data_IF_354254154312
#
_entry.id   IF_354254154312
#
_cell.length_a   1.000
_cell.length_b   1.000
_cell.length_c   1.000
_cell.angle_alpha   90.00
_cell.angle_beta   90.00
_cell.angle_gamma   90.00
#
_symmetry.space_group_name_H-M   'P 1'
#
loop_
_entity.id
_entity.type
_entity.pdbx_description
1 polymer ?
#
# COMPACT_ATOMS: atom_id res chain seq x y z
N UNK A 1 -1.77 5.41 -16.23
CA UNK A 1 -1.69 7.25 -16.44
C UNK A 1 -0.25 7.86 -15.85
N UNK A 2 0.52 7.34 -15.24
CA UNK A 2 1.34 8.13 -14.53
C UNK A 2 2.44 9.05 -15.25
N UNK A 3 2.32 8.89 -16.41
CA UNK A 3 3.55 9.72 -17.35
C UNK A 3 2.80 10.66 -18.07
N UNK A 4 1.26 10.77 -18.41
CA UNK A 4 0.79 11.83 -18.89
C UNK A 4 0.25 12.47 -17.96
N UNK A 5 -0.25 12.74 -16.56
CA UNK A 5 -0.33 13.28 -15.41
C UNK A 5 1.14 13.95 -14.95
N UNK A 6 1.98 13.42 -15.28
CA UNK A 6 3.83 14.21 -14.85
C UNK A 6 4.19 15.26 -15.71
N UNK A 7 3.84 14.85 -16.96
CA UNK A 7 3.95 15.70 -18.46
C UNK A 7 3.03 16.99 -18.41
N UNK A 8 1.41 16.92 -17.78
CA UNK A 8 0.84 17.81 -17.75
C UNK A 8 1.00 19.10 -16.63
N UNK A 9 2.00 17.82 -15.55
CA UNK A 9 2.17 18.83 -14.36
C UNK A 9 3.57 20.31 -14.84
N UNK A 10 4.43 19.25 -15.50
CA UNK A 10 5.23 20.22 -15.59
C UNK A 10 5.24 21.15 -17.06
N UNK A 11 4.48 21.44 -18.01
CA UNK A 11 4.55 21.59 -19.37
C UNK A 11 3.92 22.88 -19.12
N UNK A 12 1.71 22.89 -18.89
CA UNK A 12 1.38 24.01 -18.47
C UNK A 12 1.62 24.82 -17.19
N UNK A 13 1.70 24.13 -16.07
CA UNK A 13 1.89 24.39 -15.13
C UNK A 13 3.20 25.05 -14.04
N UNK A 14 4.42 24.43 -15.03
CA UNK A 14 5.39 25.25 -14.32
C UNK A 14 6.33 24.47 -13.06
N UNK A 15 5.15 23.18 -12.77
CA UNK A 15 5.10 22.05 -11.74
C UNK A 15 6.97 21.61 -11.22
N UNK A 16 7.90 22.22 -12.05
CA UNK A 16 9.11 22.20 -11.82
C UNK A 16 9.51 23.45 -11.07
N UNK A 17 9.19 24.47 -11.49
CA UNK A 17 9.47 25.28 -10.63
C UNK A 17 8.98 25.72 -9.10
N UNK A 18 7.43 24.79 -9.18
CA UNK A 18 7.05 24.93 -7.78
C UNK A 18 8.07 23.92 -6.91
N UNK A 19 8.47 22.25 -7.75
CA UNK A 19 8.99 21.70 -7.11
C UNK A 19 10.71 21.99 -6.52
N UNK A 20 10.96 22.86 -7.50
CA UNK A 20 12.56 23.87 -6.80
C UNK A 20 12.17 25.13 -6.17
N UNK A 21 11.04 25.94 -6.00
CA UNK A 21 10.69 27.14 -4.98
C UNK A 21 10.28 26.15 -3.62
N UNK A 22 9.72 24.76 -3.59
CA UNK A 22 9.50 24.20 -2.33
C UNK A 22 11.18 23.59 -1.48
N UNK A 23 11.50 23.17 -2.75
CA UNK A 23 13.37 22.59 -2.35
C UNK A 23 14.23 23.32 -1.84
N UNK A 24 14.31 24.40 -2.21
CA UNK A 24 14.64 26.08 -1.62
C UNK A 24 14.62 25.94 -0.43
N UNK A 25 13.04 26.76 -0.43
CA UNK A 25 12.79 26.83 0.80
C UNK A 25 13.44 26.02 1.92
N UNK A 26 12.85 24.45 1.66
CA UNK A 26 13.29 23.38 2.41
C UNK A 26 14.80 23.68 2.65
N UNK A 27 15.38 23.46 1.67
CA UNK A 27 17.28 23.80 2.10
C UNK A 27 17.56 25.10 3.10
N UNK A 28 16.66 26.36 3.08
CA UNK A 28 17.14 27.22 3.46
C UNK A 28 16.64 27.25 5.31
N UNK A 29 15.69 26.51 5.17
CA UNK A 29 15.07 25.95 6.50
C UNK A 29 16.02 25.15 7.00
N UNK A 30 16.61 24.42 6.14
CA UNK A 30 17.87 22.75 7.21
C UNK A 30 19.22 24.03 7.47
N UNK A 31 19.22 24.88 6.27
CA UNK A 31 20.47 25.84 6.97
C UNK A 31 20.67 26.59 8.15
N UNK A 32 19.41 26.93 8.64
CA UNK A 32 18.84 28.09 9.80
C UNK A 32 19.10 26.87 11.31
N UNK A 33 19.51 25.64 10.73
CA UNK A 33 19.45 24.51 11.83
C UNK A 33 18.28 24.42 12.95
N UNK A 34 17.92 25.59 13.50
CA UNK A 34 16.58 25.55 14.13
C UNK A 34 15.32 25.15 13.72
N UNK A 35 15.64 25.12 12.16
CA UNK A 35 14.46 25.03 11.23
C UNK A 35 14.99 23.31 10.65
N UNK A 36 15.88 22.88 10.50
CA UNK A 36 16.14 21.48 10.06
C UNK A 36 14.85 20.47 9.78
N UNK A 37 14.31 19.84 10.89
CA UNK A 37 13.12 19.15 10.54
C UNK A 37 11.98 19.25 9.80
N UNK A 38 11.91 20.62 9.83
CA UNK A 38 10.91 21.42 8.64
C UNK A 38 11.47 21.50 7.57
N UNK A 39 12.72 21.68 7.22
CA UNK A 39 12.96 21.90 5.86
C UNK A 39 13.72 20.19 5.43
N UNK A 40 13.79 19.56 6.07
CA UNK A 40 14.07 18.20 5.42
C UNK A 40 13.06 17.66 4.82
N UNK A 41 11.77 18.07 5.72
CA UNK A 41 10.28 17.57 4.67
C UNK A 41 9.90 18.78 3.54
N UNK A 42 10.14 19.33 3.61
CA UNK A 42 9.63 20.18 2.90
C UNK A 42 10.82 20.66 1.45
N UNK A 43 11.80 19.84 1.92
CA UNK A 43 13.03 19.03 0.52
C UNK A 43 12.17 18.04 0.09
N UNK A 44 11.60 16.83 1.22
CA UNK A 44 10.65 15.55 0.93
C UNK A 44 9.44 16.17 -0.26
N UNK A 45 9.06 17.27 0.02
CA UNK A 45 7.61 17.52 -0.66
C UNK A 45 8.37 17.92 -2.45
N UNK A 46 9.52 18.59 -2.11
CA UNK A 46 9.58 19.42 -3.24
C UNK A 46 10.21 17.84 -4.12
N UNK A 47 10.99 16.47 -3.97
CA UNK A 47 10.86 15.67 -4.58
C UNK A 47 9.43 14.94 -4.71
N UNK A 48 8.76 15.05 -4.41
CA UNK A 48 7.09 15.20 -4.33
C UNK A 48 6.74 15.72 -5.93
N UNK A 49 6.95 17.25 -5.45
CA UNK A 49 6.60 17.75 -6.64
C UNK A 49 6.93 17.50 -8.41
N UNK A 50 8.40 16.84 -8.30
CA UNK A 50 9.06 16.30 -9.04
C UNK A 50 8.25 14.89 -9.80
N UNK A 51 7.03 14.46 -9.36
CA UNK A 51 6.76 13.10 -10.22
C UNK A 51 5.27 13.12 -8.88
N UNK A 52 4.40 13.94 -9.08
CA UNK A 52 3.32 13.62 -8.06
C UNK A 52 2.49 12.26 -8.16
N UNK A 53 2.67 12.22 -9.40
CA UNK A 53 1.79 10.65 -9.73
C UNK A 53 2.29 9.37 -9.30
N UNK A 54 3.76 9.83 -9.03
CA UNK A 54 4.68 8.19 -9.24
C UNK A 54 5.41 8.13 -7.66
N UNK A 55 4.84 9.40 -6.73
CA UNK A 55 5.63 9.56 -5.63
C UNK A 55 4.46 9.44 -4.47
N UNK A 56 4.81 8.96 -3.34
CA UNK A 56 3.67 9.18 -2.02
C UNK A 56 4.59 9.16 -0.93
N UNK A 57 4.36 10.32 -0.05
CA UNK A 57 4.66 10.73 1.40
C UNK A 57 4.34 9.37 2.49
N UNK A 58 5.05 8.91 3.18
CA UNK A 58 5.15 8.24 4.30
C UNK A 58 5.73 8.53 5.71
N UNK A 59 5.24 8.17 6.36
CA UNK A 59 6.15 8.26 7.23
C UNK A 59 7.79 7.85 7.42
N UNK A 60 8.37 8.66 8.65
CA UNK A 60 9.91 8.09 8.52
C UNK A 60 10.05 6.78 9.21
N UNK A 61 8.79 6.41 10.24
CA UNK A 61 8.84 5.70 11.79
C UNK A 61 8.33 4.26 10.82
N UNK A 62 7.76 4.27 9.47
CA UNK A 62 7.63 3.24 9.22
C UNK A 62 8.23 3.02 7.81
N UNK A 63 9.10 3.38 7.91
CA UNK A 63 10.38 3.32 7.29
C UNK A 63 11.96 2.83 7.98
N UNK A 64 12.40 3.05 8.64
CA UNK A 64 13.23 2.96 9.51
C UNK A 64 12.55 3.35 11.28
N UNK A 65 11.72 2.19 11.66
CA UNK A 65 11.71 2.56 13.29
C UNK A 65 12.80 2.29 14.46
N UNK A 66 13.84 2.40 13.93
CA UNK A 66 15.20 2.24 14.52
C UNK A 66 16.05 3.28 14.84
N UNK A 67 15.74 4.65 13.88
CA UNK A 67 16.59 5.43 13.31
C UNK A 67 15.81 6.68 14.44
N UNK A 68 14.99 6.49 15.21
CA UNK A 68 14.15 7.55 15.88
C UNK A 68 15.13 7.63 17.72
N UNK A 69 15.80 8.30 17.65
CA UNK A 69 16.37 9.01 19.15
C UNK A 69 15.46 9.57 19.91
N UNK A 70 15.11 9.66 20.89
CA UNK A 70 13.64 10.10 21.45
C UNK A 70 14.12 11.78 22.13
N UNK A 71 15.53 12.21 21.50
CA UNK A 71 15.60 13.55 21.84
C UNK A 71 14.63 14.37 20.46
N UNK A 72 15.38 13.60 19.25
CA UNK A 72 15.07 14.27 17.91
C UNK A 72 13.62 14.38 17.96
N UNK A 73 12.72 13.06 18.14
CA UNK A 73 11.11 13.14 18.12
C UNK A 73 10.39 14.53 18.96
N UNK A 74 11.35 14.93 20.00
CA UNK A 74 10.72 15.42 20.96
C UNK A 74 10.92 16.97 20.41
N UNK A 75 12.56 17.16 19.73
CA UNK A 75 12.35 18.19 18.82
C UNK A 75 11.58 18.93 17.69
N UNK A 76 11.61 17.77 16.96
CA UNK A 76 10.70 18.18 16.02
C UNK A 76 8.97 17.99 16.36
N UNK A 77 8.76 17.66 17.59
CA UNK A 77 7.24 17.98 17.88
C UNK A 77 7.00 19.53 18.30
N UNK A 78 7.83 19.81 19.42
CA UNK A 78 7.92 21.51 19.90
C UNK A 78 7.70 22.38 17.84
N UNK A 79 8.90 21.83 16.99
CA UNK A 79 8.94 22.69 16.03
C UNK A 79 7.59 22.56 15.30
N UNK A 80 6.77 21.61 15.17
CA UNK A 80 5.65 21.13 14.54
C UNK A 80 4.62 22.21 15.25
N UNK A 81 4.52 22.22 16.71
CA UNK A 81 3.49 23.47 17.07
C UNK A 81 3.93 24.68 16.66
N UNK A 82 5.20 24.86 16.75
CA UNK A 82 5.69 26.30 16.32
C UNK A 82 4.96 26.82 14.50
N UNK A 83 5.11 25.89 14.16
CA UNK A 83 5.11 25.92 12.95
C UNK A 83 3.04 25.85 12.58
N UNK A 84 2.43 25.19 13.25
CA UNK A 84 1.23 25.22 13.20
C UNK A 84 0.11 26.39 12.71
N UNK A 85 0.59 27.59 13.58
CA UNK A 85 0.07 28.55 12.85
C UNK A 85 0.12 28.95 11.55
N UNK A 86 1.34 29.08 10.87
CA UNK A 86 2.04 29.23 9.67
C UNK A 86 1.14 28.07 8.68
N UNK A 87 1.85 26.75 9.24
CA UNK A 87 1.07 25.63 8.44
C UNK A 87 -0.39 25.32 7.81
N UNK A 88 -0.98 25.83 9.28
CA UNK A 88 -2.83 26.20 9.10
C UNK A 88 -3.08 26.91 7.64
N UNK A 89 -1.99 28.21 8.20
CA UNK A 89 -2.66 29.51 7.19
C UNK A 89 -2.37 28.75 5.25
N UNK A 90 -1.19 28.39 5.62
CA UNK A 90 -0.59 27.63 4.09
C UNK A 90 -1.83 26.70 3.07
N UNK A 91 -1.98 25.86 4.79
CA UNK A 91 -2.79 24.85 3.96
C UNK A 91 -4.25 24.93 4.04
N UNK A 92 -5.10 26.35 4.58
CA UNK A 92 -5.75 26.84 4.05
C UNK A 92 -5.97 27.83 2.44
N UNK A 93 -4.79 28.42 2.48
CA UNK A 93 -4.49 28.71 1.31
C UNK A 93 -4.37 27.95 -0.12
N UNK A 94 -3.72 26.61 0.34
CA UNK A 94 -3.62 25.53 -0.68
C UNK A 94 -5.46 24.75 -1.27
N UNK A 95 -6.19 24.87 0.01
CA UNK A 95 -7.71 24.43 -0.03
C UNK A 95 -8.23 25.32 -1.31
N UNK A 96 -8.09 26.64 -0.66
CA UNK A 96 -8.48 27.40 -1.53
C UNK A 96 -8.40 27.68 -2.87
N UNK A 97 -6.74 27.86 -3.46
CA UNK A 97 -6.31 27.51 -4.30
C UNK A 97 -6.72 26.03 -5.15
N UNK A 98 -7.00 25.17 -4.50
CA UNK A 98 -7.49 24.01 -5.33
C UNK A 98 -9.18 23.62 -5.51
N UNK A 99 -9.41 24.44 -4.81
CA UNK A 99 -10.97 24.89 -5.13
C UNK A 99 -11.11 25.81 -6.55
N UNK A 100 -10.22 26.59 -6.55
CA UNK A 100 -10.06 27.48 -7.49
C UNK A 100 -9.72 26.87 -9.06
N UNK A 101 -8.32 25.88 -8.72
CA UNK A 101 -8.05 24.99 -9.67
C UNK A 101 -9.21 24.04 -9.94
N UNK A 102 -10.07 23.60 -9.55
CA UNK A 102 -11.28 22.85 -9.78
C UNK A 102 -12.73 23.75 -10.70
N UNK A 103 -12.50 24.84 -11.06
CA UNK A 103 -13.37 25.51 -11.68
C UNK A 103 -12.70 25.35 -13.00
N UNK A 104 -11.48 24.88 -13.49
CA UNK A 104 -11.15 24.54 -15.04
C UNK A 104 -10.50 23.35 -15.28
N UNK A 105 -11.37 22.93 -16.11
CA UNK A 105 -11.46 20.97 -16.76
C UNK A 105 -9.86 20.54 -16.99
N UNK A 106 -9.18 22.00 -17.20
CA UNK A 106 -7.25 21.67 -17.36
C UNK A 106 -6.72 21.29 -15.62
N UNK A 107 -7.58 21.78 -14.52
CA UNK A 107 -6.60 22.33 -13.14
C UNK A 107 -7.19 21.07 -12.39
N UNK A 108 -8.14 20.76 -12.91
CA UNK A 108 -8.25 19.57 -11.76
C UNK A 108 -7.75 18.29 -11.31
N UNK A 109 -6.65 17.62 -12.41
CA UNK A 109 -5.45 16.89 -12.47
C UNK A 109 -4.51 17.65 -11.17
N UNK A 110 -4.61 18.92 -11.53
CA UNK A 110 -3.58 19.96 -10.60
C UNK A 110 -3.93 19.93 -8.93
N UNK A 111 -5.36 20.29 -9.06
CA UNK A 111 -6.39 20.12 -7.88
C UNK A 111 -5.74 19.13 -7.06
N UNK A 112 -5.63 17.81 -7.68
CA UNK A 112 -5.38 16.25 -7.06
C UNK A 112 -4.06 16.45 -6.52
N UNK A 113 -2.87 17.14 -6.61
CA UNK A 113 -1.63 17.15 -6.67
C UNK A 113 -1.76 18.52 -5.31
N UNK A 114 -2.31 19.59 -5.52
CA UNK A 114 -2.43 20.36 -4.03
C UNK A 114 -3.18 20.05 -3.19
N UNK A 115 -4.51 19.14 -3.44
CA UNK A 115 -4.78 18.03 -2.25
C UNK A 115 -4.16 16.95 -1.61
N UNK A 116 -3.55 16.29 -2.55
CA UNK A 116 -2.13 15.74 -2.16
C UNK A 116 -0.96 16.08 -0.86
N UNK A 117 0.14 17.54 -1.65
CA UNK A 117 0.46 18.04 -0.53
C UNK A 117 -0.33 18.73 0.74
N UNK A 118 -1.23 19.33 0.06
CA UNK A 118 -1.88 19.89 1.59
C UNK A 118 -1.54 19.05 2.96
N UNK A 119 -2.04 17.88 3.01
CA UNK A 119 -1.87 16.99 4.84
C UNK A 119 -0.45 17.09 4.61
N UNK A 120 1.10 17.26 3.98
CA UNK A 120 2.22 17.37 4.40
C UNK A 120 2.68 18.73 4.04
N UNK A 121 1.97 19.84 3.67
CA UNK A 121 2.67 20.81 4.07
C UNK A 121 1.95 21.30 5.55
N UNK A 122 0.72 21.24 6.05
CA UNK A 122 0.41 21.21 7.09
C UNK A 122 1.23 20.80 8.32
N UNK A 123 1.51 19.43 8.10
CA UNK A 123 2.37 18.60 8.88
C UNK A 123 4.07 18.05 8.00
N UNK A 124 4.66 18.65 7.95
CA UNK A 124 5.79 18.07 6.66
C UNK A 124 6.66 17.25 7.67
N UNK A 125 7.25 17.33 9.02
CA UNK A 125 7.97 16.72 10.01
C UNK A 125 7.96 15.00 9.99
N UNK A 126 9.34 14.92 9.56
CA UNK A 126 8.86 13.07 9.66
C UNK A 126 8.27 12.36 8.75
N UNK A 127 8.17 12.87 7.60
CA UNK A 127 7.87 12.69 6.32
C UNK A 127 9.08 12.28 4.79
N UNK A 128 9.16 10.96 4.65
CA UNK A 128 9.94 10.47 3.09
C UNK A 128 9.03 10.22 2.07
N UNK A 129 9.73 10.73 1.20
CA UNK A 129 8.90 10.67 -0.96
C UNK A 129 9.46 9.52 -0.71
N UNK A 130 8.26 8.48 -1.13
CA UNK A 130 9.03 6.98 -1.69
C UNK A 130 8.20 6.69 -2.73
N UNK A 131 8.82 6.10 -3.68
CA UNK A 131 7.75 5.37 -4.87
C UNK A 131 6.35 4.92 -4.35
N UNK A 132 5.17 4.53 -4.96
CA UNK A 132 3.97 4.20 -5.23
C UNK A 132 4.11 2.44 -4.48
N UNK A 133 5.15 2.17 -5.24
CA UNK A 133 5.46 0.64 -4.98
C UNK A 133 6.17 0.50 -3.66
N UNK A 134 6.54 1.26 -3.11
CA UNK A 134 6.90 1.12 -1.68
C UNK A 134 5.87 1.25 -0.50
N UNK A 135 4.84 2.16 -0.92
CA UNK A 135 4.35 2.77 -0.52
C UNK A 135 2.97 2.10 0.20
N UNK A 136 2.59 1.11 -1.21
CA UNK A 136 1.93 0.12 -0.86
C UNK A 136 2.32 -1.02 -0.51
N UNK A 137 3.28 -1.29 -0.31
CA UNK A 137 4.01 -2.73 0.52
C UNK A 137 3.54 -2.14 1.97
N UNK A 138 4.60 -0.77 2.16
CA UNK A 138 4.51 -0.48 3.96
C UNK A 138 3.09 -0.80 4.42
N UNK A 139 2.32 -0.36 3.42
CA UNK A 139 0.44 -0.06 3.55
C UNK A 139 0.09 -1.97 3.95
N UNK A 140 0.32 -2.63 3.20
CA UNK A 140 0.36 -3.90 2.84
C UNK A 140 0.53 -4.79 4.43
N UNK A 141 1.56 -4.57 4.98
CA UNK A 141 2.63 -4.81 6.25
C UNK A 141 1.52 -4.08 7.18
N UNK A 142 1.09 -3.09 6.98
CA UNK A 142 0.62 -2.39 8.21
C UNK A 142 -0.83 -3.27 8.49
N UNK A 143 -1.47 -3.67 7.08
CA UNK A 143 -2.90 -4.54 7.08
C UNK A 143 -2.73 -5.73 7.67
N UNK A 144 -1.75 -6.83 7.60
CA UNK A 144 -1.17 -7.96 7.72
C UNK A 144 -1.16 -7.86 9.72
N UNK A 145 -0.36 -6.68 9.87
CA UNK A 145 0.30 -6.55 11.51
C UNK A 145 -1.25 -6.08 11.93
N UNK A 146 -2.33 -5.29 11.97
CA UNK A 146 -3.37 -4.84 12.39
C UNK A 146 -4.72 -6.55 12.02
N UNK A 147 -4.70 -7.47 11.33
CA UNK A 147 -4.86 -8.83 11.19
C UNK A 147 -4.29 -9.68 12.39
N UNK A 148 -3.25 -9.63 12.44
CA UNK A 148 -2.42 -10.56 13.64
C UNK A 148 -2.62 -10.15 14.57
N UNK A 149 -2.88 -9.02 15.07
CA UNK A 149 -3.62 -8.33 16.18
C UNK A 149 -5.32 -8.46 16.69
N UNK A 150 -6.03 -9.52 15.44
CA UNK A 150 -7.25 -9.77 15.34
C UNK A 150 -7.28 -11.08 16.07
N UNK A 151 -6.24 -11.94 15.29
CA UNK A 151 -6.40 -13.48 15.23
C UNK A 151 -5.50 -13.92 17.06
N UNK A 152 -5.12 -12.68 17.35
CA UNK A 152 -4.58 -12.69 19.05
C UNK A 152 -5.35 -12.66 20.17
N UNK A 153 -6.89 -12.20 19.78
CA UNK A 153 -7.89 -11.97 20.16
C UNK A 153 -9.02 -13.26 20.59
N UNK A 154 -8.83 -13.98 21.53
CA UNK A 154 -9.84 -14.99 21.40
C UNK A 154 -11.27 -14.60 20.80
N UNK A 155 -11.82 -15.40 20.05
CA UNK A 155 -13.24 -15.27 19.49
C UNK A 155 -13.89 -14.75 20.61
N UNK A 156 -14.65 -13.41 21.06
CA UNK A 156 -16.29 -13.17 21.14
C UNK A 156 -17.25 -14.08 20.85
N UNK A 157 -16.97 -15.33 22.34
CA UNK A 157 -18.04 -16.13 22.18
C UNK A 157 -19.17 -15.24 21.88
N UNK A 158 -20.28 -15.40 20.32
CA UNK A 158 -21.43 -15.32 19.73
C UNK A 158 -22.32 -15.71 21.23
N UNK A 159 -23.58 -15.04 21.63
CA UNK A 159 -24.18 -15.28 22.89
C UNK A 159 -25.36 -16.80 22.12
N UNK A 160 -24.76 -18.05 21.98
CA UNK A 160 -25.58 -19.29 21.80
C UNK A 160 -26.86 -19.49 22.59
N UNK A 161 -27.91 -19.82 22.26
CA UNK A 161 -29.36 -19.95 23.11
C UNK A 161 -29.51 -21.28 23.02
N UNK A 162 -29.06 -21.74 24.20
CA UNK A 162 -29.60 -23.10 24.32
C UNK A 162 -28.79 -24.32 23.93
N UNK A 163 -28.51 -25.37 24.79
CA UNK A 163 -28.49 -26.28 25.57
C UNK A 163 -27.59 -27.31 26.43
N UNK A 164 -28.11 -27.49 27.40
CA UNK A 164 -27.80 -28.46 28.11
C UNK A 164 -26.95 -29.65 28.06
N UNK A 165 -25.77 -29.67 29.03
CA UNK A 165 -25.51 -31.25 29.38
C UNK A 165 -24.21 -30.64 30.22
N UNK A 166 -23.58 -30.58 31.50
CA UNK A 166 -23.46 -31.36 32.44
C UNK A 166 -21.90 -32.22 32.49
N UNK A 167 -21.82 -31.65 33.66
CA UNK A 167 -20.12 -32.73 34.15
C UNK A 167 -19.44 -32.22 34.57
N UNK A 168 -18.30 -31.82 35.36
CA UNK A 168 -17.08 -33.08 35.62
C UNK A 168 -15.93 -32.46 35.64
N UNK A 169 -15.66 -31.62 36.55
CA UNK A 169 -14.18 -32.08 37.60
C UNK A 169 -12.76 -31.93 36.98
N UNK A 170 -12.16 -31.11 37.94
CA UNK A 170 -10.65 -30.84 38.22
C UNK A 170 -9.73 -29.51 37.68
N UNK A 171 -9.16 -28.80 38.40
CA UNK A 171 -8.51 -27.51 38.21
C UNK A 171 -7.20 -27.45 37.81
N UNK A 172 -6.30 -26.85 37.34
CA UNK A 172 -5.19 -26.23 37.77
C UNK A 172 -4.88 -24.73 37.30
N UNK A 173 -5.45 -23.74 38.09
CA UNK A 173 -4.50 -22.22 37.66
C UNK A 173 -3.71 -21.96 37.55
N UNK A 174 -3.03 -22.55 36.38
CA UNK A 174 -1.86 -21.29 35.60
C UNK A 174 -1.95 -20.03 35.31
N UNK A 175 -1.94 -19.53 36.35
CA UNK A 175 -1.32 -17.67 36.98
C UNK A 175 -0.49 -17.52 35.93
N UNK A 176 -0.35 -16.46 34.73
CA UNK A 176 -0.08 -15.81 33.92
C UNK A 176 -0.04 -14.12 34.37
N UNK A 177 1.06 -13.91 35.04
CA UNK A 177 1.35 -12.68 35.16
C UNK A 177 0.95 -12.09 34.17
N UNK A 178 0.01 -10.88 34.48
CA UNK A 178 -0.54 -9.63 33.60
C UNK A 178 0.19 -8.17 34.13
N UNK A 179 1.51 -7.92 33.54
CA UNK A 179 2.25 -6.81 33.50
C UNK A 179 3.25 -6.45 32.19
N UNK A 180 3.00 -5.70 31.34
CA UNK A 180 2.93 -4.24 31.11
C UNK A 180 2.58 -3.83 30.14
N UNK A 181 1.26 -3.05 30.70
CA UNK A 181 0.29 -2.01 30.09
C UNK A 181 1.25 -0.57 30.86
N UNK A 182 1.63 0.39 29.12
CA UNK A 182 1.20 1.62 29.36
C UNK A 182 0.89 1.91 28.12
N UNK A 183 -0.37 2.83 26.96
CA UNK A 183 -1.68 3.41 27.87
C UNK A 183 -1.88 4.30 27.09
N UNK A 184 -3.14 4.26 26.73
CA UNK A 184 -4.01 5.30 25.97
C UNK A 184 -3.83 5.93 24.69
N UNK A 185 -4.22 5.43 23.59
CA UNK A 185 -5.74 5.80 23.26
C UNK A 185 -6.32 7.24 23.66
N UNK A 186 -5.70 8.11 22.57
CA UNK A 186 -6.12 9.36 22.85
C UNK A 186 -7.43 9.75 21.42
N UNK A 187 -9.07 9.63 22.22
CA UNK A 187 -9.80 9.86 21.53
C UNK A 187 -9.89 10.68 20.49
N UNK A 188 -10.32 10.72 19.35
CA UNK A 188 -11.05 12.34 18.33
C UNK A 188 -11.73 12.68 19.38
N UNK A 189 -12.16 13.78 19.85
CA UNK A 189 -13.32 14.27 20.28
C UNK A 189 -14.25 14.83 18.74
N UNK A 190 -15.37 13.78 18.54
CA UNK A 190 -16.40 14.23 18.11
C UNK A 190 -16.95 15.34 18.17
N UNK A 191 -17.83 16.19 16.81
CA UNK A 191 -18.51 17.32 16.52
C UNK A 191 -19.61 17.18 18.16
N UNK A 192 -19.57 18.73 19.37
CA UNK A 192 -20.65 18.93 19.90
C UNK A 192 -20.84 19.94 19.69
N UNK A 193 -21.78 20.51 19.83
CA UNK A 193 -22.81 21.39 19.10
C UNK A 193 -22.54 22.95 19.86
N UNK A 194 -22.57 24.01 19.37
CA UNK A 194 -23.30 25.23 19.96
C UNK A 194 -22.50 25.63 20.90
N UNK A 195 -21.20 26.59 20.43
CA UNK A 195 -20.91 27.78 21.48
C UNK A 195 -21.24 29.14 20.74
N UNK A 196 -21.74 30.11 20.57
CA UNK A 196 -22.01 31.30 20.49
C UNK A 196 -21.34 32.31 21.12
N UNK A 197 -20.38 32.44 20.73
CA UNK A 197 -19.88 34.25 20.69
C UNK A 197 -19.48 35.05 19.44
N UNK A 198 -20.50 35.88 19.74
CA UNK A 198 -20.20 37.08 18.70
C UNK A 198 -19.14 38.13 18.67
N UNK A 199 -18.70 38.95 17.81
CA UNK A 199 -18.44 40.65 17.92
C UNK A 199 -16.85 40.31 16.98
N UNK A 200 -16.97 40.72 16.02
CA UNK A 200 -16.50 42.03 15.37
C UNK A 200 -14.89 42.40 15.61
N UNK A 201 -14.25 42.56 14.26
CA UNK A 201 -13.66 43.99 14.15
C UNK A 201 -12.93 43.40 12.43
N UNK A 202 -13.43 43.52 11.38
CA UNK A 202 -12.80 45.02 10.08
C UNK A 202 -11.86 44.36 9.23
N UNK A 203 -11.65 43.85 8.19
CA UNK A 203 -12.30 44.48 6.88
C UNK A 203 -10.64 45.28 6.52
N UNK A 204 -9.89 44.81 5.14
CA UNK A 204 -10.50 44.95 4.15
C UNK A 204 -10.23 44.04 3.08
N UNK A 205 -11.09 43.23 2.11
CA UNK A 205 -11.39 43.93 0.65
C UNK A 205 -10.12 43.38 -0.23
N UNK A 206 -10.87 42.39 -1.00
CA UNK A 206 -10.17 42.38 -2.75
C UNK A 206 -11.73 41.54 -2.93
N UNK A 207 -12.20 42.24 -3.78
CA UNK A 207 -13.85 41.97 -4.41
C UNK A 207 -13.16 42.18 -5.87
N UNK A 208 -14.21 41.16 -6.39
CA UNK A 208 -14.83 40.87 -8.38
C UNK A 208 -13.50 40.88 -9.28
N UNK A 209 -14.04 40.01 -10.27
CA UNK A 209 -14.66 40.05 -11.04
C UNK A 209 -15.30 38.18 -11.15
N UNK A 210 -16.48 37.61 -11.96
CA UNK A 210 -16.63 37.99 -13.08
C UNK A 210 -18.53 37.13 -12.65
N UNK A 211 -19.76 37.99 -12.52
CA UNK A 211 -20.69 36.86 -12.28
C UNK A 211 -21.38 37.31 -14.49
N UNK A 212 -21.58 35.97 -15.09
CA UNK A 212 -22.07 36.25 -15.94
C UNK A 212 -22.68 34.91 -16.17
N UNK A 213 -24.06 34.38 -15.91
CA UNK A 213 -24.08 33.03 -16.62
C UNK A 213 -25.26 32.84 -18.05
N UNK A 214 -26.13 32.10 -18.26
CA UNK A 214 -26.22 31.03 -18.02
C UNK A 214 -27.10 29.65 -18.74
N UNK A 215 -27.43 28.40 -18.25
CA UNK A 215 -27.90 27.46 -18.92
C UNK A 215 -27.72 26.69 -19.61
N UNK A 216 -27.15 25.19 -19.58
CA UNK A 216 -28.17 24.23 -19.82
C UNK A 216 -27.53 22.67 -19.93
N UNK A 217 -28.28 21.75 -19.43
CA UNK A 217 -27.53 20.03 -19.61
C UNK A 217 -27.48 20.00 -17.86
N UNK A 218 -29.09 19.70 -17.99
CA UNK A 218 -29.41 18.48 -17.04
C UNK A 218 -28.15 17.54 -16.42
N UNK A 219 -28.83 16.61 -15.23
CA UNK A 219 -28.34 15.96 -14.54
C UNK A 219 -28.43 14.35 -15.03
N UNK A 220 -27.70 13.85 -14.62
CA UNK A 220 -28.27 12.16 -14.00
C UNK A 220 -28.08 12.08 -12.63
N UNK A 221 -29.30 12.17 -12.01
CA UNK A 221 -29.86 10.88 -11.39
C UNK A 221 -28.10 10.02 -10.55
N UNK A 222 -28.31 10.09 -8.89
CA UNK A 222 -27.86 8.99 -7.97
C UNK A 222 -28.27 7.67 -8.43
N UNK A 223 -27.22 7.05 -8.64
CA UNK A 223 -27.09 5.67 -8.02
C UNK A 223 -25.84 4.88 -6.80
N UNK A 224 -26.50 4.76 -5.79
CA UNK A 224 -26.40 4.30 -4.78
C UNK A 224 -26.03 2.87 -4.69
N UNK A 225 -25.36 2.20 -4.41
CA UNK A 225 -25.39 0.64 -4.60
C UNK A 225 -23.92 0.59 -3.70
N UNK A 226 -24.05 -0.92 -2.90
CA UNK A 226 -23.66 -0.85 -1.57
C UNK A 226 -22.16 -1.06 -0.86
N UNK A 227 -21.62 -1.36 0.32
CA UNK A 227 -20.19 -1.77 1.25
C UNK A 227 -20.70 -2.81 0.99
N UNK A 228 -19.13 -4.14 0.33
CA UNK A 228 -19.24 -5.22 0.88
C UNK A 228 -17.74 -5.19 0.87
N UNK A 229 -17.00 -5.05 2.17
CA UNK A 229 -16.93 -6.48 2.56
C UNK A 229 -15.97 -7.23 2.39
N UNK A 230 -14.34 -7.39 2.10
CA UNK A 230 -13.90 -8.50 1.75
C UNK A 230 -12.26 -8.06 2.72
N UNK A 231 -12.14 -8.58 3.79
CA UNK A 231 -10.86 -9.41 4.69
C UNK A 231 -10.32 -9.90 3.94
N UNK A 232 -8.67 -10.44 3.98
CA UNK A 232 -8.38 -11.93 4.47
C UNK A 232 -7.26 -12.10 5.15
N UNK A 233 -7.38 -12.80 6.14
CA UNK A 233 -6.17 -13.14 6.82
C UNK A 233 -4.94 -13.79 6.02
N UNK A 234 -3.52 -13.73 6.96
CA UNK A 234 -3.24 -13.68 8.16
C UNK A 234 -2.24 -14.94 7.92
N UNK A 235 -1.26 -15.46 7.96
CA UNK A 235 -0.35 -16.63 8.43
C UNK A 235 0.92 -15.59 9.10
N UNK A 236 1.67 -16.62 9.84
CA UNK A 236 2.43 -16.28 11.13
C UNK A 236 4.04 -16.05 10.48
N UNK A 237 4.63 -15.16 10.88
CA UNK A 237 6.78 -15.78 11.03
C UNK A 237 7.21 -16.52 11.62
N UNK A 238 8.42 -17.16 11.18
CA UNK A 238 9.30 -17.64 11.72
C UNK A 238 10.38 -16.83 12.33
N UNK A 239 11.20 -17.42 13.40
CA UNK A 239 12.17 -16.08 14.15
C UNK A 239 13.38 -15.58 13.40
N UNK A 240 13.72 -14.87 14.14
CA UNK A 240 15.15 -13.46 14.26
C UNK A 240 15.90 -14.61 14.61
N UNK A 241 17.39 -14.89 14.33
CA UNK A 241 18.42 -15.30 14.75
C UNK A 241 19.21 -13.84 15.32
N UNK A 242 19.97 -13.34 15.89
CA UNK A 242 20.92 -12.27 16.00
C UNK A 242 22.14 -12.26 15.60
N UNK A 243 22.84 -11.05 15.24
CA UNK A 243 24.33 -11.22 14.12
C UNK A 243 25.52 -11.88 15.43
N UNK A 244 25.93 -12.92 14.81
CA UNK A 244 27.53 -12.75 15.14
C UNK A 244 28.23 -13.80 14.01
N UNK A 245 29.25 -13.08 13.55
CA UNK A 245 30.39 -13.81 13.42
C UNK A 245 30.26 -14.13 11.62
N UNK A 246 30.70 -13.65 10.93
CA UNK A 246 31.14 -14.48 9.33
C UNK A 246 31.95 -15.57 9.76
N UNK A 247 31.76 -17.06 9.45
CA UNK A 247 32.39 -17.64 9.17
C UNK A 247 32.47 -18.11 7.45
N UNK A 248 33.41 -18.41 6.75
CA UNK A 248 33.13 -19.07 5.52
C UNK A 248 32.41 -20.72 5.26
N UNK A 249 31.64 -21.11 4.72
CA UNK A 249 31.69 -22.53 3.95
C UNK A 249 30.30 -22.28 3.90
N UNK A 250 30.22 -23.15 2.29
CA UNK A 250 29.01 -24.65 2.08
C UNK A 250 27.88 -24.14 1.53
N UNK A 251 27.34 -23.96 0.41
CA UNK A 251 26.49 -24.22 -0.50
C UNK A 251 25.02 -24.47 0.29
N UNK A 252 24.11 -24.05 -0.09
CA UNK A 252 22.72 -24.29 0.46
C UNK A 252 21.84 -24.98 -0.46
N UNK A 253 21.43 -26.12 -0.43
CA UNK A 253 21.12 -27.17 -1.55
C UNK A 253 19.92 -27.20 -2.46
N UNK A 254 19.96 -27.38 -3.75
CA UNK A 254 18.55 -27.11 -4.19
C UNK A 254 18.23 -26.52 -5.32
N UNK A 255 18.52 -25.46 -5.03
CA UNK A 255 17.79 -24.26 -6.33
C UNK A 255 18.36 -24.69 -8.16
N UNK A 256 17.41 -25.02 -8.56
CA UNK A 256 17.02 -25.25 -9.95
C UNK A 256 17.00 -24.40 -10.96
N UNK A 257 18.13 -23.96 -11.57
CA UNK A 257 17.99 -23.00 -12.56
C UNK A 257 18.76 -23.69 -13.86
N UNK A 258 17.66 -23.16 -15.22
CA UNK A 258 17.82 -23.67 -16.21
C UNK A 258 16.96 -23.08 -17.03
N UNK A 259 16.94 -23.86 -18.51
CA UNK A 259 15.66 -23.45 -19.31
C UNK A 259 14.23 -24.53 -18.96
N UNK A 260 13.23 -23.81 -18.69
CA UNK A 260 12.45 -24.78 -18.69
C UNK A 260 11.52 -24.79 -19.88
N UNK A 261 11.76 -26.49 -19.68
CA UNK A 261 10.36 -26.97 -20.56
C UNK A 261 9.28 -27.76 -20.11
N UNK A 262 8.03 -27.51 -20.86
CA UNK A 262 6.74 -27.90 -20.24
C UNK A 262 6.45 -29.47 -20.24
N UNK A 263 5.95 -30.26 -19.19
CA UNK A 263 5.83 -31.33 -19.56
C UNK A 263 4.06 -31.27 -19.29
N UNK A 264 3.37 -30.68 -18.23
CA UNK A 264 2.18 -30.74 -18.12
C UNK A 264 1.77 -29.51 -17.21
N UNK A 265 0.61 -29.21 -17.39
CA UNK A 265 0.19 -27.68 -17.12
C UNK A 265 0.73 -26.97 -15.62
N UNK A 266 1.07 -28.57 -14.60
CA UNK A 266 1.24 -27.87 -13.37
C UNK A 266 2.78 -28.44 -13.24
N UNK A 267 3.22 -29.21 -14.48
CA UNK A 267 5.08 -29.69 -14.27
C UNK A 267 6.27 -28.92 -14.99
N UNK A 268 6.53 -28.49 -14.97
CA UNK A 268 8.02 -27.84 -16.05
C UNK A 268 9.16 -28.92 -15.93
N UNK A 269 9.92 -29.00 -16.76
CA UNK A 269 11.11 -29.87 -16.62
C UNK A 269 12.21 -28.88 -16.65
N UNK A 270 13.29 -28.96 -15.85
CA UNK A 270 14.48 -28.19 -15.93
C UNK A 270 15.74 -28.71 -15.80
N UNK A 271 16.43 -28.73 -16.92
CA UNK A 271 17.48 -30.00 -17.10
C UNK A 271 17.05 -31.37 -16.44
N UNK A 272 15.82 -31.65 -17.44
CA UNK A 272 15.88 -32.91 -17.17
C UNK A 272 14.86 -33.07 -15.84
N UNK A 273 15.16 -32.73 -15.20
CA UNK A 273 14.46 -32.92 -13.50
C UNK A 273 13.02 -32.57 -13.40
N UNK A 274 12.13 -33.60 -13.09
CA UNK A 274 10.58 -33.08 -13.27
C UNK A 274 10.34 -32.19 -11.85
N UNK A 275 9.73 -30.69 -11.65
CA UNK A 275 9.41 -30.27 -10.92
C UNK A 275 7.67 -29.86 -11.06
N UNK A 276 7.06 -30.51 -10.03
CA UNK A 276 5.88 -29.98 -10.04
C UNK A 276 5.60 -28.47 -9.69
N UNK A 277 4.62 -27.86 -9.98
CA UNK A 277 4.79 -26.59 -9.22
C UNK A 277 4.04 -26.67 -8.22
N UNK A 278 4.17 -25.48 -7.40
CA UNK A 278 3.80 -25.28 -6.16
C UNK A 278 2.05 -24.53 -6.39
N UNK A 279 1.31 -25.42 -5.56
CA UNK A 279 -0.31 -25.19 -6.02
C UNK A 279 -1.25 -25.21 -6.89
N UNK A 280 -0.64 -25.51 -7.70
CA UNK A 280 -1.50 -26.20 -9.48
C UNK A 280 -1.96 -27.78 -9.03
N UNK A 281 -2.84 -27.71 -10.22
CA UNK A 281 -3.52 -29.08 -10.67
C UNK A 281 -3.21 -29.42 -11.75
N UNK A 282 -3.10 -30.06 -12.78
CA UNK A 282 -2.81 -30.56 -14.56
C UNK A 282 -4.20 -30.50 -14.69
N UNK A 283 -4.45 -29.79 -16.00
CA UNK A 283 -5.56 -29.69 -16.62
C UNK A 283 -5.62 -30.81 -17.73
N UNK A 284 -6.32 -31.28 -18.82
CA UNK A 284 -6.06 -32.22 -19.77
C UNK A 284 -6.89 -31.52 -20.91
N UNK A 285 -6.64 -30.10 -21.20
CA UNK A 285 -6.65 -29.46 -22.02
C UNK A 285 -5.81 -29.28 -23.15
N UNK A 286 -5.99 -29.60 -24.31
CA UNK A 286 -4.53 -29.32 -25.41
C UNK A 286 -4.35 -27.70 -25.22
N UNK A 287 -5.71 -27.15 -26.11
CA UNK A 287 -5.31 -25.78 -26.23
C UNK A 287 -4.94 -24.92 -24.95
N UNK A 288 -5.02 -25.60 -23.63
CA UNK A 288 -4.57 -24.87 -22.19
C UNK A 288 -3.01 -25.25 -22.20
N UNK A 289 -2.26 -26.19 -22.81
CA UNK A 289 -1.27 -26.82 -22.83
C UNK A 289 -0.18 -26.40 -23.89
N UNK A 290 -0.92 -26.00 -24.76
CA UNK A 290 -0.12 -25.34 -26.02
C UNK A 290 0.07 -23.91 -25.79
N UNK A 291 -0.19 -23.09 -25.15
CA UNK A 291 -0.77 -22.00 -24.60
C UNK A 291 0.06 -21.80 -23.51
N UNK A 292 0.54 -22.42 -22.32
CA UNK A 292 1.48 -22.86 -21.93
C UNK A 292 2.76 -22.59 -21.86
N UNK A 293 2.80 -23.85 -23.11
CA UNK A 293 3.98 -23.82 -23.84
C UNK A 293 4.57 -22.93 -24.50
N UNK A 294 4.24 -22.08 -25.27
CA UNK A 294 4.14 -20.83 -25.86
C UNK A 294 4.31 -20.02 -24.68
N UNK A 295 3.81 -19.85 -23.72
CA UNK A 295 4.52 -18.87 -22.77
C UNK A 295 5.63 -19.30 -21.91
N UNK A 296 5.89 -20.44 -21.87
CA UNK A 296 7.68 -20.74 -20.82
C UNK A 296 8.65 -21.01 -22.12
N UNK A 297 7.93 -20.80 -23.24
CA UNK A 297 8.80 -20.95 -24.22
C UNK A 297 9.54 -19.58 -24.16
N UNK A 298 9.20 -18.10 -24.29
CA UNK A 298 8.98 -16.85 -24.36
C UNK A 298 9.52 -16.28 -22.41
N UNK A 299 9.52 -16.99 -21.53
CA UNK A 299 10.24 -16.72 -20.38
C UNK A 299 11.34 -16.69 -20.04
N UNK A 300 11.80 -17.27 -20.91
CA UNK A 300 13.43 -17.88 -20.75
C UNK A 300 13.97 -18.61 -19.73
N UNK A 301 15.23 -17.95 -19.14
CA UNK A 301 15.62 -19.22 -17.50
C UNK A 301 14.76 -18.77 -16.60
N UNK A 302 14.70 -19.85 -15.93
CA UNK A 302 14.19 -20.05 -14.85
C UNK A 302 14.67 -20.13 -13.38
N UNK A 303 14.65 -20.08 -12.06
CA UNK A 303 14.92 -20.43 -10.68
C UNK A 303 13.69 -21.27 -10.21
N UNK A 304 13.82 -22.30 -9.98
CA UNK A 304 13.01 -22.82 -8.50
C UNK A 304 13.08 -23.55 -7.73
N UNK A 305 12.59 -22.96 -6.46
CA UNK A 305 13.09 -22.94 -5.20
C UNK A 305 12.03 -23.82 -4.58
N UNK A 306 12.18 -24.69 -3.23
CA UNK A 306 10.72 -25.69 -2.81
C UNK A 306 10.23 -24.56 -2.11
N UNK A 307 8.62 -24.61 -2.53
CA UNK A 307 7.79 -23.87 -1.84
C UNK A 307 6.90 -24.63 -0.39
N UNK A 308 6.69 -24.07 0.57
CA UNK A 308 6.06 -24.24 1.79
C UNK A 308 5.26 -25.19 1.54
N UNK A 309 4.23 -25.06 0.94
CA UNK A 309 2.84 -25.67 0.17
C UNK A 309 3.06 -27.23 -0.14
N UNK A 310 3.89 -27.25 -0.93
CA UNK A 310 4.75 -28.58 -1.48
C UNK A 310 4.70 -28.58 -3.04
N UNK A 311 5.76 -28.57 -3.38
CA UNK A 311 6.46 -28.67 -5.00
C UNK A 311 7.20 -27.55 -4.94
N UNK A 312 7.19 -26.90 -6.53
CA UNK A 312 8.42 -26.06 -6.90
C UNK A 312 8.13 -24.66 -6.86
N UNK A 313 8.69 -23.78 -6.15
CA UNK A 313 8.04 -22.28 -7.10
C UNK A 313 9.29 -21.89 -7.83
N UNK A 314 8.81 -21.77 -9.32
CA UNK A 314 9.99 -21.65 -10.24
C UNK A 314 9.03 -19.75 -10.90
N UNK A 315 10.46 -19.13 -10.66
CA UNK A 315 10.27 -17.54 -11.33
C UNK A 315 11.24 -17.56 -12.46
N UNK A 316 10.65 -16.63 -13.46
CA UNK A 316 11.49 -16.18 -14.44
C UNK A 316 12.18 -15.23 -14.43
N UNK A 317 13.68 -15.79 -14.63
CA UNK A 317 14.46 -14.78 -14.36
C UNK A 317 14.30 -13.35 -15.14
N UNK A 318 13.84 -13.13 -16.62
CA UNK A 318 13.59 -11.84 -17.47
C UNK A 318 12.31 -11.25 -16.67
N UNK A 319 11.61 -11.82 -15.85
CA UNK A 319 10.15 -11.03 -15.59
C UNK A 319 9.96 -10.88 -14.54
N UNK A 320 10.84 -11.36 -13.63
CA UNK A 320 10.75 -12.22 -12.08
C UNK A 320 9.12 -12.03 -11.62
N UNK A 321 8.64 -13.22 -12.45
CA UNK A 321 7.37 -13.91 -11.87
C UNK A 321 6.77 -15.32 -11.75
N UNK A 322 6.07 -15.21 -11.09
CA UNK A 322 5.96 -16.95 -10.59
C UNK A 322 5.07 -17.26 -11.85
N UNK A 323 5.56 -18.49 -12.68
CA UNK A 323 5.12 -19.33 -13.44
C UNK A 323 3.93 -19.80 -13.20
N UNK A 324 3.56 -20.31 -11.40
CA UNK A 324 2.43 -21.05 -11.29
C UNK A 324 0.84 -19.47 -11.02
N UNK A 325 1.62 -18.88 -10.86
CA UNK A 325 0.33 -17.84 -10.51
C UNK A 325 0.04 -17.36 -12.44
N UNK A 326 1.17 -17.26 -13.16
CA UNK A 326 0.43 -16.67 -14.32
C UNK A 326 -0.35 -17.85 -14.97
N UNK A 327 0.39 -18.90 -15.03
CA UNK A 327 -0.87 -20.32 -15.49
C UNK A 327 -1.80 -20.04 -14.48
N UNK A 328 -2.51 -20.33 -13.41
CA UNK A 328 -3.33 -19.67 -12.62
C UNK A 328 -4.43 -18.16 -13.50
N UNK A 329 -3.32 -17.03 -13.89
CA UNK A 329 -4.10 -16.12 -13.99
C UNK A 329 -4.56 -16.14 -15.47
N UNK A 330 -4.15 -17.19 -16.39
CA UNK A 330 -4.32 -16.98 -17.61
C UNK A 330 -5.53 -18.15 -18.17
N UNK A 331 -5.35 -18.96 -16.82
CA UNK A 331 -6.15 -19.89 -17.21
C UNK A 331 -6.02 -21.17 -17.87
N UNK A 332 -4.39 -21.73 -17.64
CA UNK A 332 -3.94 -22.31 -18.10
C UNK A 332 -3.74 -24.11 -17.30
N UNK A 333 -3.95 -23.05 -16.23
CA UNK A 333 -4.04 -24.78 -15.16
C UNK A 333 -4.98 -24.61 -13.61
N UNK A 334 -5.62 -25.16 -12.84
CA UNK A 334 -6.38 -24.91 -11.57
C UNK A 334 -5.34 -25.03 -10.34
N UNK A 335 -6.07 -24.09 -9.33
CA UNK A 335 -5.49 -24.04 -8.19
C UNK A 335 -6.24 -25.66 -7.63
N UNK A 336 -5.16 -26.31 -6.70
CA UNK A 336 -5.20 -27.09 -5.95
C UNK A 336 -5.79 -26.99 -4.62
N UNK A 337 -6.26 -28.19 -4.15
CA UNK A 337 -6.87 -27.78 -2.78
C UNK A 337 -6.02 -27.07 -1.90
N UNK A 338 -4.72 -27.54 -1.89
CA UNK A 338 -3.41 -26.62 -0.91
C UNK A 338 -2.88 -25.17 -1.41
N UNK A 339 -3.53 -24.99 -2.66
CA UNK A 339 -3.07 -23.52 -3.52
C UNK A 339 -3.11 -22.38 -2.34
N UNK A 340 -1.86 -21.47 -2.29
CA UNK A 340 -2.04 -20.37 -1.74
C UNK A 340 -2.94 -19.31 -2.30
N UNK A 341 -3.08 -18.06 -1.19
CA UNK A 341 -4.51 -17.30 -2.00
C UNK A 341 -3.84 -16.86 -3.11
N UNK A 342 -2.56 -16.03 -2.89
CA UNK A 342 -2.69 -15.54 -4.54
C UNK A 342 -2.69 -16.14 -5.90
N UNK A 343 -2.90 -17.84 -5.80
CA UNK A 343 -3.25 -18.92 -6.94
C UNK A 343 -4.41 -18.70 -7.08
N UNK A 344 -5.18 -18.79 -6.06
CA UNK A 344 -6.84 -18.69 -5.64
C UNK A 344 -7.09 -17.71 -6.23
N UNK A 345 -6.66 -16.33 -6.10
CA UNK A 345 -7.12 -15.33 -6.30
C UNK A 345 -6.87 -14.92 -8.16
N UNK A 346 -6.01 -15.48 -8.69
CA UNK A 346 -5.79 -15.45 -10.16
C UNK A 346 -6.37 -16.55 -10.76
N UNK A 347 -6.74 -17.51 -10.32
CA UNK A 347 -7.78 -18.64 -10.91
C UNK A 347 -9.41 -18.17 -10.65
N UNK A 348 -9.59 -17.09 -9.75
CA UNK A 348 -10.69 -16.27 -9.47
C UNK A 348 -11.23 -15.36 -10.52
N UNK A 349 -10.34 -14.52 -11.03
CA UNK A 349 -9.39 -13.88 -12.20
C UNK A 349 -10.00 -14.39 -13.31
N UNK A 350 -9.39 -15.52 -13.51
CA UNK A 350 -9.67 -16.04 -15.10
C UNK A 350 -10.25 -16.67 -14.94
N UNK A 351 -11.64 -17.23 -13.83
CA UNK A 351 -12.89 -17.27 -14.31
C UNK A 351 -14.20 -16.03 -14.17
N UNK A 352 -13.85 -15.24 -14.12
CA UNK A 352 -14.28 -14.20 -13.92
C UNK A 352 -14.72 -13.21 -15.40
N UNK A 353 -13.35 -13.97 -15.99
CA UNK A 353 -12.75 -13.21 -17.66
C UNK A 353 -12.96 -14.30 -18.53
N UNK A 354 -13.54 -15.57 -18.15
CA UNK A 354 -13.77 -16.59 -19.06
C UNK A 354 -12.31 -17.04 -20.06
N UNK A 355 -11.21 -17.10 -19.28
CA UNK A 355 -9.72 -17.30 -19.89
C UNK A 355 -9.91 -18.62 -19.47
N UNK A 356 -8.93 -18.88 -20.99
CA UNK A 356 -8.36 -20.20 -20.52
C UNK A 356 -9.16 -22.01 -20.66
N UNK A 357 -9.02 -21.84 -19.50
CA UNK A 357 -9.82 -23.46 -19.13
C UNK A 357 -11.15 -23.14 -18.95
N UNK A 358 -11.61 -21.99 -18.47
CA UNK A 358 -13.21 -20.95 -18.04
C UNK A 358 -13.70 -20.75 -19.30
N UNK A 359 -13.18 -20.11 -20.24
CA UNK A 359 -14.50 -20.09 -21.67
C UNK A 359 -15.53 -20.46 -22.02
N UNK A 360 -15.70 -21.70 -21.05
CA UNK A 360 -16.87 -22.58 -21.47
C UNK A 360 -17.67 -22.65 -20.21
N UNK A 361 -17.47 -21.86 -19.16
CA UNK A 361 -18.07 -22.25 -17.88
C UNK A 361 -19.22 -21.04 -17.31
#
# INVERSE_FOLDING_TARGET
MRALGNILWHFPFLGFINAAITYLIGLLFTVTVVGAPLGLGLMELGKFYLGPFGRAMVRDSDLDPSAEIGLWKAYSWIIIILWFPFGLLLAVAMVVQAFLLCCTIIGIPLAIVVAKATGTVFNPVGKRCVSVAVAQELQHRAALRELDGFAGRPPRSEPTLGQSAATSGSGTILNVRSEDRPGLVGHGPQLSKGLKIGLAVGVPLVLTVVFLGPKLFSSPTTATMPAATLQPQLQKPAPVVPAAAIPPVKQVPASHSGIPEILDTATLSVNGQRLPLAGLRPVNLPEAEAAARNYVSQAGGVTCDLAPVGGWRCVSLAKGLDIAEVFALSGFAKAAANAPDFIRNAEGMARQNGMGVWRAS
#
